data_IF_170986949507
#
_entry.id   IF_170986949507
#
_cell.length_a   1.000
_cell.length_b   1.000
_cell.length_c   1.000
_cell.angle_alpha   90.00
_cell.angle_beta   90.00
_cell.angle_gamma   90.00
#
_symmetry.space_group_name_H-M   'P 1'
#
loop_
_entity.id
_entity.type
_entity.pdbx_description
1 polymer ?
#
# COMPACT_ATOMS: atom_id res chain seq x y z
N UNK A 1 32.68 72.25 9.72
CA UNK A 1 31.26 73.05 10.31
C UNK A 1 29.68 72.68 9.85
N UNK A 2 29.09 72.59 10.96
CA UNK A 2 27.40 72.63 10.52
C UNK A 2 26.71 72.55 9.00
N UNK A 3 25.77 70.92 8.48
CA UNK A 3 25.42 69.79 9.44
C UNK A 3 25.45 68.63 7.94
N UNK A 4 24.90 67.31 8.23
CA UNK A 4 24.12 66.22 9.01
C UNK A 4 22.53 66.68 8.14
N UNK A 5 22.05 65.64 8.33
CA UNK A 5 20.40 65.18 7.85
C UNK A 5 20.28 65.26 6.05
N UNK A 6 19.08 65.19 5.48
CA UNK A 6 18.68 63.52 5.90
C UNK A 6 17.74 63.22 4.37
N UNK A 7 18.06 61.45 4.25
CA UNK A 7 17.14 60.41 4.50
C UNK A 7 15.67 60.56 3.57
N UNK A 8 15.51 59.34 3.05
CA UNK A 8 14.52 59.07 1.96
C UNK A 8 13.17 59.44 2.19
N UNK A 9 12.52 60.27 1.07
CA UNK A 9 11.62 60.75 0.60
C UNK A 9 10.58 59.70 -0.23
N UNK A 10 10.31 58.03 0.03
CA UNK A 10 9.36 57.42 -0.94
C UNK A 10 7.91 57.86 -1.02
N UNK A 11 7.66 57.72 -2.32
CA UNK A 11 6.47 57.80 -3.09
C UNK A 11 5.50 57.01 -2.33
N UNK A 12 4.16 57.05 -1.37
CA UNK A 12 3.05 55.94 -1.29
C UNK A 12 2.20 57.38 -0.17
N UNK A 13 0.78 56.90 -0.13
CA UNK A 13 -0.07 57.62 0.69
C UNK A 13 -0.18 58.84 0.52
N UNK A 14 -0.92 58.92 -0.59
CA UNK A 14 -1.44 60.60 -0.36
C UNK A 14 -3.30 60.80 0.01
N UNK A 15 -3.28 59.81 0.46
CA UNK A 15 -4.95 59.03 0.64
C UNK A 15 -5.17 59.02 2.26
N UNK A 16 -4.38 59.43 2.79
CA UNK A 16 -5.10 59.14 4.45
C UNK A 16 -5.01 60.20 5.23
N UNK A 17 -5.59 60.93 4.21
CA UNK A 17 -6.09 62.45 4.53
C UNK A 17 -7.66 62.42 5.35
N UNK A 18 -7.92 61.52 5.64
CA UNK A 18 -9.51 61.06 5.84
C UNK A 18 -10.04 61.07 7.13
N UNK A 19 -8.86 60.84 7.72
CA UNK A 19 -9.27 60.17 9.72
C UNK A 19 -8.42 60.89 10.51
N UNK A 20 -8.60 62.30 10.83
CA UNK A 20 -8.21 63.44 11.86
C UNK A 20 -9.37 63.28 12.96
N UNK A 21 -9.63 63.59 13.89
CA UNK A 21 -8.73 63.97 14.64
C UNK A 21 -8.55 62.95 15.95
N UNK A 22 -9.47 61.64 15.64
CA UNK A 22 -9.26 60.56 17.19
C UNK A 22 -8.36 59.58 16.61
N UNK A 23 -7.29 59.60 16.47
CA UNK A 23 -6.12 58.55 16.31
C UNK A 23 -5.24 58.99 17.37
N UNK A 24 -5.40 59.83 18.43
CA UNK A 24 -4.27 60.36 19.27
C UNK A 24 -3.84 59.35 20.78
N UNK A 25 -5.35 58.24 20.76
CA UNK A 25 -4.89 57.61 21.98
C UNK A 25 -4.00 56.13 21.74
N UNK A 26 -3.69 55.84 22.85
CA UNK A 26 -2.19 54.50 22.81
C UNK A 26 -3.51 53.58 22.19
N UNK A 27 -4.11 53.23 22.98
CA UNK A 27 -5.44 52.35 22.79
C UNK A 27 -5.65 51.71 21.92
N UNK A 28 -6.18 53.14 20.55
CA UNK A 28 -6.24 52.96 19.12
C UNK A 28 -5.15 52.30 18.12
N UNK A 29 -3.88 53.01 18.49
CA UNK A 29 -2.66 52.41 18.04
C UNK A 29 -2.86 50.96 17.91
N UNK A 30 -2.89 50.58 19.41
CA UNK A 30 -2.75 49.31 19.46
C UNK A 30 -4.12 48.57 18.90
N UNK A 31 -5.31 48.89 19.19
CA UNK A 31 -5.99 48.09 18.61
C UNK A 31 -5.92 48.58 16.84
N UNK A 32 -5.48 49.16 16.24
CA UNK A 32 -4.86 49.06 15.00
C UNK A 32 -3.97 47.87 14.67
N UNK A 33 -3.15 47.40 15.57
CA UNK A 33 -1.74 46.51 15.82
C UNK A 33 -2.44 45.63 15.43
N UNK A 34 -3.68 45.40 16.57
CA UNK A 34 -3.66 44.31 16.93
C UNK A 34 -4.53 43.71 15.57
N UNK A 35 -5.87 44.49 14.46
CA UNK A 35 -6.52 44.13 13.66
C UNK A 35 -5.51 44.33 12.27
N UNK A 36 -4.29 44.67 12.23
CA UNK A 36 -3.46 44.28 11.38
C UNK A 36 -2.86 43.05 11.54
N UNK A 37 -2.03 42.80 12.48
CA UNK A 37 -1.80 41.25 13.32
C UNK A 37 -3.30 39.79 12.80
N UNK A 38 -4.40 40.52 13.06
CA UNK A 38 -5.20 39.41 12.93
C UNK A 38 -5.41 39.42 11.55
N UNK A 39 -5.09 40.22 10.40
CA UNK A 39 -5.42 40.25 8.99
C UNK A 39 -4.70 39.15 8.70
N UNK A 40 -3.09 39.40 8.78
CA UNK A 40 -2.14 38.92 8.83
C UNK A 40 -1.95 37.35 9.54
N UNK A 41 -2.90 37.40 10.03
CA UNK A 41 -3.11 35.99 10.43
C UNK A 41 -4.21 35.09 10.02
N UNK A 42 -4.70 35.86 9.07
CA UNK A 42 -5.65 35.36 8.54
C UNK A 42 -5.33 34.54 6.89
N UNK A 43 -4.84 35.63 5.98
CA UNK A 43 -4.01 35.72 5.17
C UNK A 43 -2.56 35.06 4.91
N UNK A 44 -1.94 35.10 6.06
CA UNK A 44 -0.48 34.19 5.78
C UNK A 44 -0.28 33.45 6.81
N UNK A 45 -1.79 32.56 7.39
CA UNK A 45 -1.37 31.60 7.72
C UNK A 45 -2.33 30.63 7.23
N UNK A 46 -1.61 29.21 6.09
CA UNK A 46 -2.54 28.47 5.58
C UNK A 46 -3.17 27.86 6.41
N UNK A 47 -4.52 26.91 6.18
CA UNK A 47 -5.27 26.45 6.93
C UNK A 47 -5.13 25.22 7.60
N UNK A 48 -4.31 24.99 8.34
CA UNK A 48 -3.68 23.90 8.90
C UNK A 48 -4.96 23.02 9.67
N UNK A 49 -5.64 21.75 9.82
CA UNK A 49 -5.83 21.09 10.79
C UNK A 49 -5.39 20.91 11.89
N UNK A 50 -6.03 21.07 13.15
CA UNK A 50 -5.72 21.11 14.22
C UNK A 50 -5.11 19.89 15.05
N UNK A 51 -3.49 19.36 14.82
CA UNK A 51 -2.83 20.02 16.25
C UNK A 51 -3.18 18.80 17.24
N UNK A 52 -1.68 18.02 17.44
CA UNK A 52 -2.22 16.98 18.52
C UNK A 52 -0.42 16.43 18.81
N UNK A 53 0.38 17.46 18.82
CA UNK A 53 1.88 16.56 18.87
C UNK A 53 2.66 17.71 20.02
N UNK A 54 3.15 16.91 20.65
CA UNK A 54 4.08 17.76 21.63
C UNK A 54 5.35 17.13 21.87
N UNK A 55 6.12 17.63 21.14
CA UNK A 55 7.62 17.20 20.79
C UNK A 55 8.78 16.50 22.19
N UNK A 56 9.09 16.08 22.18
CA UNK A 56 10.23 15.44 22.80
C UNK A 56 12.25 15.14 21.10
N UNK A 57 13.03 15.76 22.39
CA UNK A 57 14.30 15.57 21.44
C UNK A 57 15.03 14.07 21.31
N UNK A 58 15.15 14.37 20.11
CA UNK A 58 16.26 13.37 20.02
C UNK A 58 17.51 13.89 18.59
N UNK A 59 18.64 14.27 19.04
CA UNK A 59 19.62 15.06 18.32
C UNK A 59 20.35 13.57 18.21
N UNK A 60 21.17 13.75 16.93
CA UNK A 60 22.39 12.63 16.44
C UNK A 60 21.93 11.26 15.77
N UNK A 61 21.35 11.28 14.37
CA UNK A 61 22.76 10.92 13.83
C UNK A 61 23.36 11.24 12.50
N UNK A 62 23.95 11.12 12.20
CA UNK A 62 24.98 11.86 10.55
C UNK A 62 25.13 10.36 9.94
N UNK A 63 24.26 10.87 8.44
CA UNK A 63 25.21 9.98 7.40
C UNK A 63 25.11 11.23 6.46
N UNK A 64 26.07 11.36 5.74
CA UNK A 64 26.19 11.86 5.03
C UNK A 64 25.77 11.73 3.57
N UNK A 65 24.33 12.41 2.80
CA UNK A 65 24.13 11.75 1.71
C UNK A 65 23.77 13.10 0.29
N UNK A 66 24.69 13.36 -0.72
CA UNK A 66 24.65 14.44 -1.11
C UNK A 66 23.36 15.13 -1.89
N UNK A 67 22.71 16.08 -1.70
CA UNK A 67 21.80 16.74 -2.45
C UNK A 67 20.71 16.32 -2.37
N UNK A 68 19.69 16.00 -1.56
CA UNK A 68 18.21 15.95 -1.58
C UNK A 68 17.64 17.40 -1.55
N UNK A 69 18.23 18.52 -2.00
CA UNK A 69 17.50 19.69 -2.25
C UNK A 69 17.38 21.01 -3.28
N UNK A 70 16.45 19.47 -3.88
CA UNK A 70 15.40 19.80 -4.87
C UNK A 70 14.09 19.45 -5.31
N UNK A 71 13.67 18.49 -3.32
CA UNK A 71 12.40 17.90 -4.54
C UNK A 71 11.08 18.45 -3.99
N UNK A 72 11.45 20.06 -3.87
CA UNK A 72 10.12 20.96 -3.04
C UNK A 72 9.54 21.38 -4.86
N UNK A 73 9.87 21.19 -5.79
CA UNK A 73 9.04 20.95 -7.27
C UNK A 73 8.75 20.08 -7.24
N UNK A 74 7.16 20.22 -7.23
CA UNK A 74 5.77 19.02 -7.34
C UNK A 74 6.18 18.31 -8.30
N UNK A 75 5.38 17.20 -9.18
CA UNK A 75 5.99 16.25 -9.48
C UNK A 75 5.38 16.58 -10.97
N UNK A 76 6.64 17.01 -12.12
CA UNK A 76 6.14 17.26 -13.51
C UNK A 76 4.90 16.75 -14.08
N UNK A 77 4.05 17.64 -14.84
CA UNK A 77 2.75 17.28 -15.16
C UNK A 77 2.98 17.30 -16.93
N UNK A 78 3.87 17.79 -17.67
CA UNK A 78 4.65 18.07 -18.94
C UNK A 78 5.50 16.75 -19.50
N UNK A 79 5.88 16.11 -18.53
CA UNK A 79 7.12 15.39 -18.74
C UNK A 79 6.20 14.02 -18.03
N UNK A 80 6.64 12.84 -18.99
CA UNK A 80 6.12 11.66 -18.65
C UNK A 80 7.50 10.20 -18.91
N UNK A 81 7.10 9.39 -17.98
CA UNK A 81 7.69 8.01 -18.21
C UNK A 81 6.32 6.96 -18.85
N UNK A 82 6.65 6.03 -19.69
CA UNK A 82 5.99 4.87 -19.97
C UNK A 82 6.47 4.26 -20.09
N UNK A 83 5.94 2.80 -19.68
CA UNK A 83 6.32 1.66 -19.01
C UNK A 83 5.37 0.70 -19.73
N UNK A 84 6.38 -0.97 -20.12
CA UNK A 84 5.42 -1.99 -20.92
C UNK A 84 4.72 -2.27 -19.81
N UNK A 85 3.87 -3.14 -20.42
CA UNK A 85 2.62 -3.96 -20.12
C UNK A 85 3.40 -4.22 -18.45
N UNK A 86 2.11 -4.32 -17.52
CA UNK A 86 2.53 -4.56 -16.25
C UNK A 86 1.34 -6.48 -16.24
N UNK A 87 2.39 -6.96 -15.75
CA UNK A 87 2.03 -8.74 -16.05
C UNK A 87 2.20 -9.49 -14.54
N UNK A 88 1.69 -10.65 -14.92
CA UNK A 88 1.65 -11.84 -13.54
C UNK A 88 0.71 -11.59 -12.93
N UNK A 89 0.53 -11.93 -11.77
CA UNK A 89 -0.79 -12.07 -10.57
C UNK A 89 -0.58 -10.82 -9.78
N UNK A 90 -1.95 -10.45 -9.18
CA UNK A 90 -2.22 -9.05 -8.65
C UNK A 90 -0.64 -8.43 -7.64
N UNK A 91 -0.71 -9.03 -7.12
CA UNK A 91 0.41 -8.72 -5.86
C UNK A 91 1.69 -8.31 -6.76
N UNK A 92 2.27 -8.89 -7.85
CA UNK A 92 3.69 -8.95 -8.32
C UNK A 92 3.06 -7.52 -9.36
N UNK A 93 2.07 -7.44 -9.97
CA UNK A 93 1.30 -5.95 -10.70
C UNK A 93 1.64 -4.88 -9.55
N UNK A 94 1.27 -4.59 -8.67
CA UNK A 94 0.93 -3.89 -6.87
C UNK A 94 2.46 -3.24 -7.45
N UNK A 95 3.41 -4.49 -7.08
CA UNK A 95 5.14 -4.13 -7.02
C UNK A 95 5.40 -3.39 -7.80
N UNK A 96 5.37 -3.98 -9.39
CA UNK A 96 5.43 -3.61 -10.58
C UNK A 96 4.94 -2.32 -10.69
N UNK A 97 3.62 -1.92 -10.23
CA UNK A 97 2.89 -0.39 -10.69
C UNK A 97 3.84 0.48 -9.47
N UNK A 98 4.41 0.30 -8.26
CA UNK A 98 4.67 0.66 -7.24
C UNK A 98 6.21 1.30 -7.89
N UNK A 99 6.92 0.08 -8.25
CA UNK A 99 8.86 0.20 -8.84
C UNK A 99 8.33 1.23 -10.07
N UNK A 100 7.17 1.35 -11.30
CA UNK A 100 6.94 2.25 -12.32
C UNK A 100 6.70 3.62 -11.71
N UNK A 101 5.55 4.16 -10.40
CA UNK A 101 5.46 5.53 -9.94
C UNK A 101 7.01 5.42 -8.88
N UNK A 102 7.79 5.21 -8.09
CA UNK A 102 9.01 5.42 -7.53
C UNK A 102 10.00 5.61 -8.67
N UNK A 103 10.53 5.02 -9.71
CA UNK A 103 10.85 5.42 -11.12
C UNK A 103 10.80 6.53 -11.96
N UNK A 104 9.70 6.87 -12.19
CA UNK A 104 8.93 8.10 -12.59
C UNK A 104 9.38 9.23 -11.85
N UNK A 105 8.86 9.32 -10.50
CA UNK A 105 9.29 10.43 -9.47
C UNK A 105 11.27 10.56 -9.03
N UNK A 106 11.75 9.51 -9.42
CA UNK A 106 13.45 9.99 -9.52
C UNK A 106 13.55 10.34 -10.55
N UNK A 107 12.58 9.91 -12.07
CA UNK A 107 13.13 11.13 -13.46
C UNK A 107 12.44 12.18 -13.34
N UNK A 108 11.66 12.59 -12.18
CA UNK A 108 10.64 13.66 -12.46
C UNK A 108 9.89 13.73 -12.80
N UNK A 109 9.10 12.83 -13.17
CA UNK A 109 8.45 12.60 -14.32
C UNK A 109 6.84 12.44 -13.66
N UNK A 110 5.60 12.28 -14.97
CA UNK A 110 4.37 11.63 -14.05
C UNK A 110 4.23 10.60 -14.84
N UNK A 111 4.21 9.48 -14.58
CA UNK A 111 3.83 7.91 -14.83
C UNK A 111 2.71 7.87 -15.88
N UNK A 112 2.71 7.50 -17.08
CA UNK A 112 1.62 7.49 -18.20
C UNK A 112 0.88 6.24 -17.58
N UNK A 113 -0.33 6.02 -17.67
CA UNK A 113 -1.12 4.96 -16.89
C UNK A 113 -0.90 3.78 -17.28
N UNK A 114 -0.67 3.01 -16.87
CA UNK A 114 0.08 1.26 -17.43
C UNK A 114 -0.66 0.79 -17.53
N UNK A 115 -0.85 -0.13 -18.66
CA UNK A 115 -1.73 -1.09 -18.99
C UNK A 115 -1.66 -2.73 -17.80
N UNK A 116 -2.52 -3.16 -17.30
CA UNK A 116 -2.71 -4.45 -16.34
C UNK A 116 -2.71 -5.47 -17.14
N UNK A 117 -2.32 -7.01 -16.48
CA UNK A 117 -2.91 -8.07 -17.16
C UNK A 117 -4.17 -8.71 -16.47
N UNK A 118 -5.53 -9.23 -17.18
CA UNK A 118 -6.50 -9.75 -16.37
C UNK A 118 -6.33 -11.20 -16.12
N UNK A 119 -5.06 -11.43 -17.03
CA UNK A 119 -4.60 -13.13 -16.82
C UNK A 119 -3.07 -13.47 -16.14
N UNK A 120 -3.73 -14.41 -15.66
CA UNK A 120 -2.07 -15.11 -15.13
C UNK A 120 -0.79 -15.58 -15.91
N UNK A 121 -1.37 -15.50 -16.62
CA UNK A 121 -0.71 -16.31 -18.12
C UNK A 121 0.64 -15.56 -18.51
N UNK A 122 1.76 -15.41 -17.16
CA UNK A 122 2.84 -14.86 -17.59
C UNK A 122 4.10 -15.55 -18.97
N UNK A 123 3.58 -16.71 -19.08
CA UNK A 123 4.86 -17.61 -19.94
C UNK A 123 3.87 -17.39 -21.59
N UNK A 124 2.83 -17.73 -21.91
CA UNK A 124 2.52 -17.20 -23.28
C UNK A 124 1.75 -15.89 -23.72
N UNK A 125 2.90 -15.11 -23.86
CA UNK A 125 2.53 -13.70 -24.33
C UNK A 125 0.98 -13.54 -24.91
N UNK A 126 0.75 -14.23 -26.04
CA UNK A 126 -0.54 -14.01 -26.66
C UNK A 126 -1.98 -14.41 -25.84
N UNK A 127 -2.03 -14.63 -24.82
CA UNK A 127 -2.54 -15.12 -23.89
C UNK A 127 -3.21 -13.94 -22.64
N UNK A 128 -2.08 -13.05 -22.62
CA UNK A 128 -1.82 -12.01 -21.99
C UNK A 128 -3.33 -11.06 -22.35
N UNK A 129 -4.27 -10.61 -21.50
CA UNK A 129 -5.30 -9.99 -21.52
C UNK A 129 -4.83 -9.03 -21.08
N UNK A 130 -5.07 -7.74 -22.08
CA UNK A 130 -4.80 -5.88 -21.45
C UNK A 130 -5.92 -5.54 -20.39
N UNK A 131 -5.96 -4.80 -19.49
CA UNK A 131 -6.93 -4.33 -18.73
C UNK A 131 -6.09 -3.09 -18.14
N UNK A 132 -6.83 -2.16 -18.32
CA UNK A 132 -6.35 -0.57 -17.97
C UNK A 132 -6.50 -0.29 -16.56
N UNK A 133 -5.37 0.27 -15.97
CA UNK A 133 -5.37 0.59 -14.55
C UNK A 133 -6.74 1.11 -13.91
N UNK A 134 -7.26 1.90 -14.91
CA UNK A 134 -8.48 2.38 -14.64
C UNK A 134 -9.99 1.58 -14.48
N UNK A 135 -9.86 0.22 -15.13
CA UNK A 135 -10.61 -0.76 -14.55
C UNK A 135 -10.42 -1.28 -13.38
N UNK A 136 -9.34 -1.57 -12.36
CA UNK A 136 -9.00 -1.76 -11.42
C UNK A 136 -9.41 -0.72 -10.14
N UNK A 137 -8.46 0.11 -10.30
CA UNK A 137 -8.53 1.25 -9.04
C UNK A 137 -8.46 2.57 -9.75
N UNK A 138 -9.26 3.42 -8.67
CA UNK A 138 -9.62 4.93 -9.61
C UNK A 138 -8.72 5.67 -9.00
N UNK A 139 -8.15 6.08 -11.00
CA UNK A 139 -7.15 6.82 -11.07
C UNK A 139 -7.26 8.44 -10.70
N UNK A 140 -8.65 9.17 -10.62
CA UNK A 140 -8.72 10.07 -9.79
C UNK A 140 -8.00 10.33 -7.84
N UNK A 141 -8.51 8.93 -7.46
CA UNK A 141 -8.86 9.13 -6.19
C UNK A 141 -7.29 8.61 -5.94
N UNK A 142 -6.59 7.78 -6.77
CA UNK A 142 -5.24 7.66 -6.89
C UNK A 142 -4.25 8.82 -6.51
N UNK A 143 -4.44 9.67 -7.68
CA UNK A 143 -4.17 11.14 -7.62
C UNK A 143 -4.19 12.09 -7.17
N UNK A 144 -4.84 12.00 -6.14
CA UNK A 144 -6.12 12.80 -5.42
C UNK A 144 -5.19 12.30 -4.04
N UNK A 145 -4.87 10.89 -3.47
CA UNK A 145 -3.61 10.43 -2.09
C UNK A 145 -2.16 10.20 -2.56
N UNK A 146 -2.16 10.16 -3.88
CA UNK A 146 -0.76 10.62 -3.79
C UNK A 146 0.41 11.83 -4.60
N UNK A 147 -0.88 12.60 -3.86
CA UNK A 147 -0.44 14.09 -4.69
C UNK A 147 0.86 14.37 -4.04
N UNK A 148 1.04 15.53 -4.34
CA UNK A 148 3.29 15.75 -4.20
C UNK A 148 3.72 14.71 -3.86
N UNK A 149 4.21 13.17 -4.28
CA UNK A 149 4.16 12.22 -4.16
C UNK A 149 4.81 11.49 -4.90
N UNK A 150 3.98 10.89 -5.93
CA UNK A 150 3.91 10.24 -7.39
C UNK A 150 2.62 10.59 -8.26
N UNK A 151 2.37 10.75 -9.15
CA UNK A 151 1.35 10.93 -10.13
C UNK A 151 1.07 10.36 -11.20
N UNK A 152 0.10 10.32 -11.72
CA UNK A 152 0.09 9.15 -13.04
C UNK A 152 -0.91 10.24 -14.59
N UNK A 153 -0.85 10.22 -15.22
CA UNK A 153 -1.38 10.95 -16.61
C UNK A 153 -1.88 9.96 -17.30
N UNK A 154 -2.68 10.48 -18.43
CA UNK A 154 -3.00 9.51 -19.29
C UNK A 154 -2.64 9.93 -20.53
N UNK A 155 -2.73 8.99 -21.56
CA UNK A 155 -2.41 9.29 -23.13
C UNK A 155 -2.39 10.17 -23.95
N UNK A 156 -3.87 11.06 -23.17
CA UNK A 156 -4.25 12.47 -23.70
C UNK A 156 -4.04 13.32 -23.60
N UNK A 157 -2.78 13.65 -22.21
CA UNK A 157 -2.09 14.30 -21.76
C UNK A 157 -0.72 14.61 -22.32
N UNK A 158 -0.16 14.18 -23.75
CA UNK A 158 0.66 13.88 -24.46
C UNK A 158 0.70 14.89 -25.55
N UNK A 159 1.85 15.88 -25.73
CA UNK A 159 1.45 16.88 -26.95
C UNK A 159 2.40 16.20 -28.15
N UNK A 160 3.42 14.70 -27.81
CA UNK A 160 3.82 13.68 -29.41
C UNK A 160 5.00 14.98 -29.55
N UNK A 161 5.17 15.90 -29.39
CA UNK A 161 5.67 16.63 -29.94
C UNK A 161 7.53 16.54 -29.79
N UNK A 162 7.80 15.21 -29.28
CA UNK A 162 9.45 14.82 -29.31
C UNK A 162 9.63 13.24 -29.68
N UNK A 163 10.59 12.84 -30.10
CA UNK A 163 10.23 10.97 -30.12
C UNK A 163 10.52 10.41 -28.67
N UNK A 164 9.84 9.69 -28.08
CA UNK A 164 10.27 9.14 -27.03
C UNK A 164 11.63 8.58 -26.75
N UNK A 165 12.04 8.83 -25.93
CA UNK A 165 13.71 8.30 -25.03
C UNK A 165 13.91 7.22 -24.70
N UNK A 166 13.99 6.24 -25.01
CA UNK A 166 14.39 5.06 -24.91
C UNK A 166 15.56 4.78 -23.35
N UNK A 167 15.02 4.07 -22.22
CA UNK A 167 15.48 3.73 -21.13
C UNK A 167 15.60 2.24 -20.90
N UNK A 168 16.51 1.49 -21.43
CA UNK A 168 16.83 -0.06 -21.33
C UNK A 168 17.33 -0.59 -20.27
N UNK A 169 15.72 -1.47 -19.67
CA UNK A 169 16.04 -2.02 -18.69
C UNK A 169 16.19 -4.17 -18.38
N UNK A 170 17.43 -4.37 -17.79
CA UNK A 170 18.03 -5.65 -18.29
C UNK A 170 18.14 -6.62 -16.99
N UNK A 171 18.80 -8.00 -17.25
CA UNK A 171 18.79 -8.81 -15.95
C UNK A 171 20.48 -9.58 -16.33
N UNK A 172 20.56 -10.36 -15.68
CA UNK A 172 21.80 -11.31 -15.31
C UNK A 172 22.99 -10.28 -15.42
N UNK A 173 24.30 -11.18 -15.18
CA UNK A 173 25.80 -11.03 -14.92
C UNK A 173 26.01 -9.32 -15.01
N UNK A 174 25.42 -9.20 -15.93
CA UNK A 174 25.61 -7.65 -16.75
C UNK A 174 25.18 -6.30 -16.41
N UNK A 175 24.01 -7.13 -15.40
CA UNK A 175 23.13 -5.76 -15.16
C UNK A 175 22.67 -5.85 -13.26
N UNK A 176 23.97 -5.07 -12.79
CA UNK A 176 23.64 -5.03 -11.45
C UNK A 176 22.75 -4.11 -10.81
N UNK A 177 22.71 -4.43 -9.62
CA UNK A 177 21.65 -2.93 -9.25
C UNK A 177 22.35 -1.74 -9.15
N UNK A 178 23.87 -1.32 -8.86
CA UNK A 178 24.10 -0.35 -8.90
C UNK A 178 24.55 0.12 -10.54
N UNK A 179 24.66 -0.78 -11.59
CA UNK A 179 24.18 -0.32 -12.56
C UNK A 179 23.16 0.01 -12.90
N UNK A 180 22.12 -0.28 -12.74
CA UNK A 180 20.40 0.22 -12.91
C UNK A 180 20.17 1.31 -12.49
N UNK A 181 21.03 1.97 -11.20
CA UNK A 181 20.73 3.01 -10.36
C UNK A 181 21.48 4.24 -10.70
N UNK A 182 22.33 3.93 -11.87
CA UNK A 182 23.78 4.45 -12.16
C UNK A 182 23.20 4.65 -13.10
N UNK A 183 22.02 4.38 -14.25
CA UNK A 183 21.63 4.86 -15.18
C UNK A 183 20.92 5.58 -14.68
N UNK A 184 19.39 5.19 -13.75
CA UNK A 184 18.73 6.13 -13.45
C UNK A 184 19.32 8.10 -12.83
N UNK A 185 20.39 7.80 -12.62
CA UNK A 185 21.43 9.16 -12.31
C UNK A 185 21.32 9.66 -13.72
N UNK A 186 22.15 8.82 -14.28
CA UNK A 186 22.54 9.56 -16.16
C UNK A 186 20.85 9.75 -16.66
N UNK A 187 20.07 9.76 -17.16
CA UNK A 187 18.93 9.53 -17.36
C UNK A 187 18.48 11.29 -16.70
N UNK A 188 18.36 11.58 -15.05
CA UNK A 188 17.81 12.53 -13.97
C UNK A 188 19.15 13.84 -14.31
N UNK A 189 20.39 13.47 -14.73
CA UNK A 189 21.23 14.61 -14.63
C UNK A 189 20.76 14.67 -16.00
N UNK A 190 20.47 14.45 -17.13
CA UNK A 190 20.40 14.49 -18.11
C UNK A 190 19.16 15.94 -18.75
N UNK A 191 19.43 16.75 -19.43
CA UNK A 191 18.68 18.07 -19.45
C UNK A 191 16.82 17.50 -19.75
N UNK A 192 16.20 17.65 -18.51
CA UNK A 192 15.43 17.26 -18.61
C UNK A 192 13.65 17.81 -19.56
N UNK A 193 14.15 18.58 -19.97
CA UNK A 193 13.13 19.59 -21.21
C UNK A 193 13.32 19.41 -22.60
N UNK A 194 14.61 18.35 -22.93
CA UNK A 194 15.09 17.79 -24.39
C UNK A 194 13.51 16.93 -24.94
N UNK A 195 13.15 15.87 -24.21
CA UNK A 195 12.13 14.87 -24.50
C UNK A 195 11.39 14.95 -23.45
N UNK A 196 10.31 14.44 -23.83
CA UNK A 196 8.70 14.68 -23.54
C UNK A 196 8.05 13.66 -22.70
N UNK A 197 8.26 12.53 -23.14
CA UNK A 197 8.64 11.03 -22.99
C UNK A 197 10.09 10.11 -22.25
N UNK A 198 10.38 9.51 -21.38
CA UNK A 198 11.17 8.78 -21.49
C UNK A 198 10.49 6.99 -21.62
N UNK A 199 10.65 6.11 -22.50
CA UNK A 199 10.09 5.01 -22.57
C UNK A 199 10.95 4.16 -22.28
N UNK A 200 10.42 3.59 -20.75
CA UNK A 200 11.35 1.94 -20.59
C UNK A 200 10.59 1.21 -21.44
N UNK A 201 11.63 0.06 -21.93
CA UNK A 201 12.11 -1.26 -22.81
C UNK A 201 12.76 -2.38 -21.95
N UNK A 202 12.77 -2.99 -22.77
CA UNK A 202 13.36 -4.26 -22.40
C UNK A 202 12.42 -5.17 -21.20
N UNK A 203 12.83 -5.12 -19.92
CA UNK A 203 11.99 -5.95 -18.36
C UNK A 203 10.73 -5.06 -17.84
N UNK A 204 9.92 -5.96 -17.85
CA UNK A 204 8.70 -5.69 -16.60
C UNK A 204 9.30 -4.78 -15.70
N UNK A 205 8.35 -3.85 -14.93
CA UNK A 205 9.07 -4.03 -13.61
C UNK A 205 9.40 -4.24 -12.51
N UNK A 206 8.10 -5.48 -12.52
CA UNK A 206 8.49 -6.45 -11.00
C UNK A 206 9.78 -7.28 -11.26
N UNK A 207 10.44 -7.37 -12.33
CA UNK A 207 12.06 -7.57 -12.72
C UNK A 207 12.72 -6.54 -12.52
N UNK A 208 12.87 -5.50 -12.24
CA UNK A 208 13.53 -4.26 -11.98
C UNK A 208 14.18 -4.77 -11.07
N UNK A 209 15.75 -4.32 -10.50
CA UNK A 209 15.94 -3.84 -9.20
C UNK A 209 15.25 -2.84 -8.31
N UNK A 210 15.57 -3.17 -6.90
CA UNK A 210 14.55 -2.66 -6.05
C UNK A 210 15.27 -1.80 -5.22
N UNK A 211 15.45 -0.30 -5.60
CA UNK A 211 16.12 0.59 -4.54
C UNK A 211 15.11 1.64 -3.91
N UNK A 212 14.10 1.33 -3.38
CA UNK A 212 13.27 1.92 -2.84
C UNK A 212 12.81 1.61 -1.27
N UNK A 213 12.61 2.02 -0.15
CA UNK A 213 12.45 1.82 0.98
C UNK A 213 10.86 0.76 1.18
N UNK A 214 10.28 0.33 2.11
CA UNK A 214 9.04 0.01 2.14
C UNK A 214 8.07 0.88 2.17
N UNK A 215 8.50 1.68 3.31
CA UNK A 215 7.40 3.10 3.52
C UNK A 215 6.85 3.57 1.77
N UNK A 216 8.14 4.08 0.99
CA UNK A 216 7.33 4.46 -0.07
C UNK A 216 6.74 3.68 -1.05
N UNK A 217 6.59 1.95 -1.06
CA UNK A 217 5.75 1.31 -1.67
C UNK A 217 4.36 1.21 -0.91
N UNK A 218 4.95 1.82 0.80
CA UNK A 218 3.28 1.06 1.76
C UNK A 218 2.82 2.62 0.81
N UNK A 219 2.88 3.57 1.08
CA UNK A 219 2.44 4.85 0.39
C UNK A 219 1.81 4.92 -0.78
N UNK A 220 2.48 4.15 -1.87
CA UNK A 220 1.35 4.19 -3.14
C UNK A 220 0.29 3.10 -3.09
N UNK A 221 0.22 2.08 -2.04
CA UNK A 221 -0.30 0.81 -1.95
C UNK A 221 -1.65 1.67 -1.18
N UNK A 222 -1.58 2.41 -0.33
CA UNK A 222 -2.36 3.44 0.46
C UNK A 222 -3.21 4.07 -0.73
N UNK A 223 -2.64 4.49 -1.50
CA UNK A 223 -3.49 4.95 -2.80
C UNK A 223 -4.12 4.14 -3.78
N UNK A 224 -3.83 2.91 -4.18
CA UNK A 224 -4.51 1.77 -5.00
C UNK A 224 -6.04 1.50 -4.52
N UNK A 225 -6.95 2.76 -4.28
CA UNK A 225 -8.42 2.42 -4.10
C UNK A 225 -9.14 1.55 -5.43
N UNK A 226 -9.67 0.79 -4.85
CA UNK A 226 -10.51 -0.29 -5.67
C UNK A 226 -11.54 0.52 -6.69
N UNK A 227 -11.84 0.16 -8.09
CA UNK A 227 -12.87 1.07 -8.19
C UNK A 227 -14.32 0.53 -7.89
N UNK A 228 -15.84 1.37 -7.72
CA UNK A 228 -16.82 1.04 -7.27
C UNK A 228 -17.20 -0.21 -7.14
N UNK A 229 -17.35 -0.80 -8.67
CA UNK A 229 -17.70 -1.83 -8.83
C UNK A 229 -17.06 -3.44 -7.93
N UNK A 230 -15.79 -3.43 -7.87
CA UNK A 230 -14.86 -4.68 -6.96
C UNK A 230 -15.37 -3.97 -6.32
N UNK A 231 -15.33 -2.96 -5.78
CA UNK A 231 -15.45 -2.78 -4.01
C UNK A 231 -16.94 -2.67 -3.22
N UNK A 232 -17.93 -3.06 -4.08
CA UNK A 232 -19.46 -3.46 -4.20
C UNK A 232 -19.37 -4.70 -3.73
N UNK A 233 -18.58 -5.80 -4.47
CA UNK A 233 -18.34 -6.73 -4.83
C UNK A 233 -17.68 -7.34 -3.21
N UNK A 234 -16.62 -6.56 -2.76
CA UNK A 234 -15.94 -7.46 -1.69
C UNK A 234 -16.79 -7.06 -0.69
N UNK A 235 -17.75 -5.80 0.08
CA UNK A 235 -18.54 -5.83 0.25
C UNK A 235 -19.81 -6.51 1.03
N UNK A 236 -19.79 -7.28 -0.40
CA UNK A 236 -20.94 -8.68 -0.67
C UNK A 236 -20.25 -9.52 -0.12
N UNK A 237 -19.10 -10.23 0.06
CA UNK A 237 -18.05 -10.88 0.26
C UNK A 237 -17.87 -10.66 2.08
N UNK A 238 -17.60 -9.32 2.47
CA UNK A 238 -17.50 -9.40 3.70
C UNK A 238 -18.95 -8.93 4.53
N UNK A 239 -19.81 -8.74 4.08
CA UNK A 239 -21.19 -9.06 4.39
C UNK A 239 -21.74 -10.31 4.71
N UNK A 240 -21.47 -11.43 3.26
CA UNK A 240 -22.11 -12.81 3.67
C UNK A 240 -21.03 -13.42 4.55
N UNK A 241 -19.42 -12.98 4.75
CA UNK A 241 -19.09 -13.41 6.22
C UNK A 241 -19.65 -13.29 7.38
N UNK A 242 -19.98 -12.03 7.71
CA UNK A 242 -20.58 -11.75 8.54
C UNK A 242 -21.43 -12.06 9.37
N UNK A 243 -22.82 -12.43 7.84
CA UNK A 243 -24.08 -12.82 7.91
C UNK A 243 -24.51 -14.61 8.39
N UNK A 244 -22.88 -15.20 8.29
CA UNK A 244 -22.55 -16.51 8.28
C UNK A 244 -22.46 -16.52 10.10
N UNK A 245 -21.52 -15.63 10.19
CA UNK A 245 -20.99 -15.38 12.10
C UNK A 245 -22.35 -14.86 12.52
N UNK A 246 -22.75 -13.73 12.14
CA UNK A 246 -24.09 -13.90 13.21
C UNK A 246 -25.53 -15.02 13.33
N UNK A 247 -25.49 -15.63 11.96
CA UNK A 247 -26.19 -16.95 12.38
C UNK A 247 -25.64 -18.15 13.15
N UNK A 248 -24.54 -17.94 13.08
CA UNK A 248 -23.81 -19.19 14.66
C UNK A 248 -23.71 -18.52 15.22
N UNK A 249 -23.87 -17.21 16.03
CA UNK A 249 -24.45 -16.90 17.17
C UNK A 249 -25.60 -17.27 17.73
N UNK A 250 -26.33 -16.33 16.79
CA UNK A 250 -27.78 -16.66 16.91
C UNK A 250 -28.68 -17.84 17.36
N UNK A 251 -27.68 -19.34 16.92
CA UNK A 251 -27.78 -20.90 17.20
C UNK A 251 -27.53 -20.85 19.07
N UNK A 252 -26.41 -20.48 19.19
CA UNK A 252 -25.94 -20.32 20.83
C UNK A 252 -26.83 -19.53 21.45
N UNK A 253 -27.24 -18.39 21.07
CA UNK A 253 -28.11 -17.73 21.66
C UNK A 253 -29.61 -17.65 22.03
N UNK A 254 -29.86 -19.01 21.45
CA UNK A 254 -31.22 -19.72 21.69
C UNK A 254 -31.36 -20.61 22.68
N UNK A 255 -29.85 -21.22 23.25
CA UNK A 255 -29.95 -21.67 24.55
C UNK A 255 -29.54 -20.37 26.28
N UNK A 256 -29.16 -19.36 25.68
CA UNK A 256 -28.98 -18.22 26.75
C UNK A 256 -29.66 -17.08 26.27
N UNK A 257 -30.73 -16.90 27.05
CA UNK A 257 -31.79 -15.88 27.56
C UNK A 257 -31.29 -14.44 27.85
N UNK A 258 -31.82 -13.60 26.96
CA UNK A 258 -31.82 -12.42 27.38
C UNK A 258 -29.92 -11.26 27.13
N UNK A 259 -30.45 -10.48 25.81
CA UNK A 259 -30.20 -8.83 26.15
C UNK A 259 -30.29 -8.03 25.05
N UNK A 260 -31.08 -6.83 25.39
CA UNK A 260 -31.02 -5.94 23.63
C UNK A 260 -30.44 -5.29 23.88
N UNK A 261 -28.97 -5.35 23.53
CA UNK A 261 -27.75 -5.08 22.91
C UNK A 261 -27.74 -4.81 21.11
N UNK A 262 -27.09 -4.04 20.74
CA UNK A 262 -26.35 -4.35 19.69
C UNK A 262 -25.46 -5.24 18.90
N UNK A 263 -25.87 -6.35 19.10
CA UNK A 263 -24.33 -7.56 18.43
C UNK A 263 -23.92 -7.28 18.18
N UNK A 264 -22.05 -6.87 18.53
CA UNK A 264 -21.54 -6.43 17.67
C UNK A 264 -20.68 -7.21 16.18
N UNK A 265 -20.17 -7.11 15.06
CA UNK A 265 -20.36 -8.13 14.27
C UNK A 265 -19.66 -8.80 14.72
N UNK A 266 -19.44 -10.29 14.47
CA UNK A 266 -18.98 -11.29 14.19
C UNK A 266 -17.59 -11.47 13.69
N UNK A 267 -16.36 -11.34 14.48
CA UNK A 267 -14.88 -11.21 14.19
C UNK A 267 -14.78 -12.22 13.31
N UNK A 268 -13.96 -12.32 11.65
CA UNK A 268 -13.34 -13.00 11.48
C UNK A 268 -12.04 -13.26 10.99
N UNK A 269 -11.67 -14.58 10.84
CA UNK A 269 -10.32 -15.02 10.87
C UNK A 269 -10.17 -15.09 9.13
N UNK A 270 -9.67 -14.59 8.19
CA UNK A 270 -8.71 -14.51 7.26
C UNK A 270 -6.96 -15.38 6.81
N UNK A 271 -7.38 -16.64 6.26
CA UNK A 271 -6.50 -17.65 5.84
C UNK A 271 -6.15 -18.19 4.82
N UNK A 272 -4.78 -16.83 4.48
CA UNK A 272 -4.46 -16.96 2.68
C UNK A 272 -3.58 -18.69 2.53
N UNK A 273 -4.21 -19.54 2.34
CA UNK A 273 -3.39 -21.21 2.28
C UNK A 273 -3.05 -20.90 0.66
N UNK A 274 -2.13 -21.43 0.74
CA UNK A 274 -0.63 -21.63 -0.34
C UNK A 274 -0.31 -23.47 0.13
N UNK A 275 -1.19 -23.90 -0.61
CA UNK A 275 -1.22 -25.36 -0.63
C UNK A 275 -1.40 -26.17 -2.39
N UNK A 276 -1.43 -25.10 -3.07
CA UNK A 276 -1.66 -25.64 -4.63
C UNK A 276 0.11 -26.51 -5.03
N UNK A 277 -0.81 -26.98 -6.19
CA UNK A 277 0.33 -28.40 -6.94
C UNK A 277 1.37 -27.38 -7.25
N UNK A 278 1.43 -26.34 -7.74
CA UNK A 278 2.32 -25.55 -8.72
C UNK A 278 3.31 -24.77 -7.28
N UNK A 279 2.48 -24.36 -6.41
CA UNK A 279 3.02 -24.14 -4.99
C UNK A 279 3.88 -24.99 -4.34
N UNK A 280 3.67 -26.17 -4.38
CA UNK A 280 4.07 -27.09 -3.41
C UNK A 280 5.54 -27.87 -3.99
N UNK A 281 5.22 -27.50 -5.53
CA UNK A 281 6.47 -27.49 -6.22
C UNK A 281 7.18 -26.59 -6.43
N UNK A 282 7.09 -25.60 -6.25
CA UNK A 282 7.87 -24.21 -5.98
C UNK A 282 8.95 -24.19 -4.79
N UNK A 283 7.98 -24.66 -3.56
CA UNK A 283 8.53 -24.20 -2.37
C UNK A 283 9.44 -25.07 -2.12
N UNK A 284 9.12 -26.27 -2.26
CA UNK A 284 10.14 -27.81 -2.06
C UNK A 284 11.24 -27.21 -2.97
N UNK A 285 11.11 -26.56 -4.38
CA UNK A 285 12.58 -26.30 -4.60
C UNK A 285 13.00 -25.28 -4.62
N UNK A 286 12.47 -24.57 -3.65
CA UNK A 286 13.14 -23.34 -3.23
C UNK A 286 13.90 -23.56 -1.54
N UNK A 287 13.23 -24.73 -0.69
CA UNK A 287 13.83 -24.84 0.54
C UNK A 287 15.15 -25.96 0.05
N UNK A 288 14.96 -26.99 -0.91
CA UNK A 288 16.41 -27.71 -1.59
C UNK A 288 17.51 -26.81 -1.59
N UNK A 289 17.15 -25.62 -2.66
CA UNK A 289 18.18 -24.56 -2.78
C UNK A 289 18.58 -23.72 -1.76
N UNK A 290 17.81 -23.58 -0.69
CA UNK A 290 18.26 -22.44 0.50
C UNK A 290 18.85 -23.29 1.99
N UNK A 291 18.41 -24.66 1.81
CA UNK A 291 18.66 -25.35 2.92
C UNK A 291 17.80 -25.44 4.36
N UNK A 292 16.65 -24.62 3.78
CA UNK A 292 15.56 -24.48 4.98
C UNK A 292 14.11 -25.23 4.79
N UNK A 293 13.01 -25.50 5.77
CA UNK A 293 12.16 -26.15 5.77
C UNK A 293 11.21 -25.40 6.30
N UNK A 294 10.88 -24.00 6.06
CA UNK A 294 10.11 -23.16 6.55
C UNK A 294 9.59 -22.32 5.32
N UNK A 295 9.20 -23.12 4.50
CA UNK A 295 8.61 -22.19 3.03
C UNK A 295 7.37 -22.96 2.66
N UNK A 296 7.43 -24.21 2.47
CA UNK A 296 6.26 -25.11 2.71
C UNK A 296 5.69 -24.91 3.63
N UNK A 297 3.93 -25.16 3.61
CA UNK A 297 3.16 -26.16 4.92
C UNK A 297 2.60 -27.12 4.02
N UNK A 298 2.14 -28.32 4.97
CA UNK A 298 1.08 -29.37 4.67
C UNK A 298 -0.21 -29.05 5.29
N UNK A 299 -1.30 -28.89 4.86
CA UNK A 299 -2.66 -28.59 5.13
C UNK A 299 -2.78 -29.07 6.63
N UNK A 300 -2.60 -30.08 7.20
CA UNK A 300 -2.69 -30.44 8.88
C UNK A 300 -1.74 -29.34 9.20
N UNK A 301 -0.77 -28.80 9.42
CA UNK A 301 0.44 -27.97 9.54
C UNK A 301 -0.15 -26.61 9.89
N UNK A 302 -1.06 -26.15 8.61
CA UNK A 302 -1.71 -25.00 9.11
C UNK A 302 -3.21 -24.99 9.71
N UNK A 303 -3.88 -26.19 9.86
CA UNK A 303 -4.83 -26.38 10.69
C UNK A 303 -4.34 -26.69 12.06
N UNK A 304 -3.12 -26.91 12.36
CA UNK A 304 -2.74 -27.37 13.77
C UNK A 304 -2.25 -25.75 14.30
N UNK A 305 -1.72 -25.34 13.28
CA UNK A 305 -0.81 -23.92 13.89
C UNK A 305 -2.22 -22.79 13.69
N UNK A 306 -2.90 -22.76 12.95
CA UNK A 306 -4.33 -21.61 13.27
C UNK A 306 -5.55 -21.88 14.56
N UNK A 307 -5.07 -23.50 15.04
CA UNK A 307 -5.88 -23.75 15.83
C UNK A 307 -5.05 -23.32 17.43
N UNK A 308 -4.09 -22.95 17.33
CA UNK A 308 -2.99 -22.77 18.54
C UNK A 308 -2.96 -20.78 18.58
N UNK A 309 -3.76 -20.31 17.96
CA UNK A 309 -3.93 -19.04 17.95
C UNK A 309 -4.93 -18.47 19.34
N UNK A 310 -4.55 -17.87 20.06
CA UNK A 310 -5.28 -18.25 21.58
C UNK A 310 -6.49 -16.62 21.34
N UNK A 311 -6.15 -15.67 20.70
CA UNK A 311 -6.42 -14.49 20.92
C UNK A 311 -7.84 -14.86 19.19
N UNK A 312 -8.34 -15.73 19.06
CA UNK A 312 -9.23 -15.82 18.38
C UNK A 312 -10.83 -16.30 19.07
N UNK A 313 -11.38 -15.42 19.33
CA UNK A 313 -13.04 -15.56 19.29
C UNK A 313 -13.66 -16.61 19.19
N UNK A 314 -13.71 -17.91 20.05
CA UNK A 314 -14.48 -18.97 19.57
C UNK A 314 -16.18 -18.76 19.52
N UNK A 315 -17.37 -19.19 18.83
CA UNK A 315 -16.83 -19.46 17.77
C UNK A 315 -16.54 -18.46 16.54
N UNK A 316 -15.43 -18.57 15.69
CA UNK A 316 -15.26 -17.84 14.55
C UNK A 316 -15.32 -18.08 13.26
N UNK A 317 -15.99 -17.49 12.27
CA UNK A 317 -15.61 -17.73 11.03
C UNK A 317 -14.21 -17.78 10.37
N UNK A 318 -13.83 -18.47 9.38
CA UNK A 318 -12.52 -18.48 8.75
C UNK A 318 -13.24 -18.64 7.18
N UNK A 319 -12.72 -17.08 6.54
CA UNK A 319 -12.04 -17.21 5.44
C UNK A 319 -11.26 -17.44 4.81
N UNK A 320 -11.66 -18.27 3.86
CA UNK A 320 -10.35 -19.34 3.25
C UNK A 320 -10.42 -18.69 1.87
N UNK A 321 -8.83 -17.93 1.40
CA UNK A 321 -8.15 -17.30 0.53
C UNK A 321 -7.33 -18.50 0.06
N UNK A 322 -7.78 -19.15 -1.01
CA UNK A 322 -6.97 -19.81 -1.98
C UNK A 322 -7.98 -20.20 -3.40
N UNK A 323 -6.93 -20.76 -4.05
CA UNK A 323 -6.99 -20.46 -5.65
C UNK A 323 -7.61 -22.06 -6.04
N UNK A 324 -8.91 -21.84 -6.06
CA UNK A 324 -9.86 -23.11 -5.87
C UNK A 324 -9.85 -24.10 -6.98
N UNK A 325 -9.45 -22.87 -8.04
CA UNK A 325 -9.53 -24.42 -9.49
C UNK A 325 -7.74 -24.72 -9.34
N UNK A 326 -7.12 -24.78 -8.59
CA UNK A 326 -5.75 -25.42 -8.21
C UNK A 326 -5.36 -26.12 -7.30
N UNK A 327 -6.75 -26.51 -6.61
CA UNK A 327 -6.86 -27.47 -5.56
C UNK A 327 -7.46 -28.82 -6.03
N UNK A 328 -6.39 -30.04 -5.79
CA UNK A 328 -7.02 -31.45 -6.00
C UNK A 328 -7.98 -32.11 -4.29
N UNK A 329 -7.56 -31.33 -3.04
CA UNK A 329 -8.81 -31.69 -2.01
C UNK A 329 -9.63 -31.22 -1.78
N UNK A 330 -10.86 -32.28 -1.78
CA UNK A 330 -12.38 -31.35 -1.73
C UNK A 330 -12.39 -31.52 -0.24
N UNK A 331 -11.64 -32.27 0.46
CA UNK A 331 -11.34 -31.87 2.20
C UNK A 331 -10.72 -30.89 2.85
N UNK A 332 -10.45 -29.72 2.07
CA UNK A 332 -9.85 -28.45 2.38
C UNK A 332 -10.68 -27.45 3.86
N UNK A 333 -11.78 -27.98 4.35
CA UNK A 333 -12.85 -27.68 5.10
C UNK A 333 -12.75 -28.89 6.00
N UNK A 334 -12.42 -29.32 6.13
CA UNK A 334 -12.13 -31.06 7.33
C UNK A 334 -11.11 -30.89 7.79
N UNK A 335 -11.29 -30.90 9.40
CA UNK A 335 -9.78 -31.03 10.15
C UNK A 335 -9.77 -29.27 10.99
N UNK A 336 -10.51 -28.66 11.00
CA UNK A 336 -10.15 -27.56 11.60
C UNK A 336 -10.86 -28.11 13.32
N UNK A 337 -9.69 -27.13 13.95
CA UNK A 337 -10.10 -26.99 15.81
C UNK A 337 -11.32 -26.33 15.95
N UNK A 338 -11.53 -27.29 17.03
CA UNK A 338 -13.22 -26.66 17.76
C UNK A 338 -13.10 -25.78 17.66
N UNK A 339 -14.36 -24.74 17.76
CA UNK A 339 -14.62 -23.60 17.30
C UNK A 339 -14.11 -22.66 16.09
N UNK A 340 -13.34 -23.02 14.87
CA UNK A 340 -12.96 -22.56 13.89
C UNK A 340 -13.91 -22.79 12.67
N UNK A 341 -14.85 -22.25 12.00
CA UNK A 341 -16.02 -22.67 11.11
C UNK A 341 -15.11 -22.27 9.45
N UNK A 342 -14.64 -22.98 8.81
CA UNK A 342 -14.36 -22.72 7.79
C UNK A 342 -15.08 -22.65 6.83
N UNK A 343 -14.58 -21.44 5.60
CA UNK A 343 -15.54 -21.51 4.43
C UNK A 343 -15.11 -20.91 3.26
N UNK A 344 -14.18 -21.69 2.18
CA UNK A 344 -14.85 -21.09 0.97
C UNK A 344 -15.48 -20.50 0.01
N UNK A 345 -15.50 -19.90 -1.28
CA UNK A 345 -16.46 -19.00 -1.93
C UNK A 345 -17.25 -19.57 -2.01
N UNK A 346 -17.36 -21.52 -2.64
CA UNK A 346 -18.69 -21.77 -2.47
C UNK A 346 -19.97 -22.44 -2.07
N UNK A 347 -19.03 -22.89 -0.83
CA UNK A 347 -19.86 -22.92 0.91
C UNK A 347 -19.91 -21.76 1.58
N UNK A 348 -19.53 -20.60 0.87
CA UNK A 348 -19.61 -19.02 1.50
C UNK A 348 -21.02 -18.84 0.88
N UNK A 349 -21.60 -19.37 -0.15
CA UNK A 349 -22.68 -18.91 -1.58
C UNK A 349 -22.54 -17.72 -2.08
N UNK A 350 -21.23 -17.05 -2.53
CA UNK A 350 -20.29 -15.78 -3.30
C UNK A 350 -19.09 -16.36 -4.91
N UNK A 351 -19.53 -17.65 -4.98
CA UNK A 351 -18.97 -18.11 -6.49
C UNK A 351 -19.44 -17.57 -7.83
N UNK A 352 -20.68 -17.05 -7.55
CA UNK A 352 -21.40 -16.15 -8.63
C UNK A 352 -20.53 -15.00 -9.02
N UNK A 353 -19.61 -14.26 -7.76
CA UNK A 353 -19.18 -12.77 -7.57
C UNK A 353 -17.85 -13.52 -8.31
N UNK A 354 -17.11 -13.96 -7.99
CA UNK A 354 -16.04 -14.62 -8.97
C UNK A 354 -15.58 -15.03 -10.04
N UNK A 355 -16.76 -15.85 -10.52
CA UNK A 355 -16.67 -16.25 -11.30
C UNK A 355 -17.05 -15.45 -13.10
N UNK A 356 -17.35 -14.57 -12.32
CA UNK A 356 -18.10 -13.56 -13.73
C UNK A 356 -16.66 -12.35 -14.00
N UNK A 357 -15.54 -12.79 -13.51
CA UNK A 357 -14.96 -11.65 -13.17
C UNK A 357 -13.16 -12.86 -13.38
N UNK A 358 -12.02 -11.69 -14.45
CA UNK A 358 -10.80 -12.33 -14.70
C UNK A 358 -10.08 -12.69 -13.28
N UNK A 359 -8.96 -13.44 -13.33
CA UNK A 359 -8.42 -13.58 -12.39
C UNK A 359 -7.73 -12.66 -11.35
N UNK A 360 -7.50 -11.51 -12.39
CA UNK A 360 -7.08 -10.55 -11.60
C UNK A 360 -7.81 -9.86 -10.35
N UNK A 361 -8.60 -9.82 -11.09
CA UNK A 361 -9.73 -8.85 -10.15
C UNK A 361 -10.66 -9.78 -9.07
N UNK A 362 -10.70 -11.32 -9.20
CA UNK A 362 -10.91 -12.40 -8.45
C UNK A 362 -9.79 -12.37 -7.03
N UNK A 363 -8.64 -11.93 -7.52
CA UNK A 363 -7.35 -12.09 -6.76
C UNK A 363 -7.51 -10.57 -5.77
N UNK A 364 -8.06 -9.77 -6.50
CA UNK A 364 -8.47 -8.05 -5.43
C UNK A 364 -9.77 -8.82 -4.64
N UNK A 365 -10.55 -9.08 -4.90
CA UNK A 365 -11.59 -9.31 -3.89
C UNK A 365 -11.08 -10.29 -2.88
N UNK A 366 -9.94 -11.18 -3.01
CA UNK A 366 -9.57 -11.84 -1.94
C UNK A 366 -8.72 -11.36 -1.23
N UNK A 367 -7.59 -10.55 -1.78
CA UNK A 367 -7.13 -9.48 -1.59
C UNK A 367 -7.51 -8.11 -0.41
N UNK A 368 -8.29 -7.84 -0.60
CA UNK A 368 -9.06 -6.96 0.24
C UNK A 368 -9.88 -7.56 1.27
N UNK A 369 -11.01 -8.61 1.16
CA UNK A 369 -11.49 -9.85 2.36
C UNK A 369 -10.35 -9.94 3.02
N UNK A 370 -9.37 -10.67 2.75
CA UNK A 370 -7.92 -10.99 3.64
C UNK A 370 -7.62 -9.19 4.59
N UNK A 371 -7.15 -8.39 3.99
CA UNK A 371 -6.85 -7.18 4.25
C UNK A 371 -7.75 -6.47 5.70
N UNK A 372 -9.12 -6.71 5.59
CA UNK A 372 -10.40 -6.42 6.00
C UNK A 372 -10.34 -7.39 7.15
N UNK A 373 -10.11 -8.22 7.29
CA UNK A 373 -10.20 -9.65 8.44
C UNK A 373 -9.63 -8.43 9.29
N UNK A 374 -10.38 -9.52 11.03
CA UNK A 374 -9.67 -8.82 12.44
C UNK A 374 -8.68 -9.54 12.35
N UNK A 375 -8.31 -11.11 12.09
CA UNK A 375 -7.25 -11.48 12.36
C UNK A 375 -6.66 -12.45 10.94
N UNK A 376 -5.27 -11.83 10.46
CA UNK A 376 -4.87 -12.65 8.89
C UNK A 376 -4.01 -13.50 9.17
N UNK A 377 -4.01 -14.69 8.55
CA UNK A 377 -2.85 -15.46 8.59
C UNK A 377 -2.74 -15.86 7.35
N UNK A 378 -1.16 -16.08 7.27
CA UNK A 378 -0.69 -16.35 5.53
C UNK A 378 0.86 -17.44 5.63
N UNK A 379 1.57 -17.33 4.49
CA UNK A 379 2.71 -17.83 4.54
C UNK A 379 3.65 -16.59 4.11
N UNK A 380 4.48 -16.21 4.85
CA UNK A 380 5.93 -15.51 4.56
C UNK A 380 6.19 -15.84 3.29
N UNK A 381 6.43 -16.28 2.61
CA UNK A 381 7.07 -16.83 1.50
C UNK A 381 6.14 -16.14 0.28
N UNK A 382 4.58 -16.17 0.55
CA UNK A 382 4.03 -15.73 -0.83
C UNK A 382 4.07 -14.01 -0.39
N UNK A 383 4.20 -13.15 -2.13
CA UNK A 383 3.71 -11.82 -2.51
C UNK A 383 2.78 -11.65 -2.07
N UNK A 384 1.44 -12.16 -1.86
CA UNK A 384 0.15 -12.03 -1.47
C UNK A 384 0.20 -11.94 0.03
N UNK A 385 0.42 -12.89 0.75
CA UNK A 385 0.31 -12.63 2.37
C UNK A 385 1.45 -11.27 2.59
N UNK A 386 2.81 -11.01 1.76
CA UNK A 386 3.36 -10.24 2.61
C UNK A 386 3.00 -8.56 2.49
N UNK A 387 2.52 -8.02 1.04
CA UNK A 387 1.63 -7.05 1.00
C UNK A 387 0.35 -7.17 1.55
N UNK A 388 -0.19 -7.88 2.44
CA UNK A 388 -1.04 -7.74 3.27
C UNK A 388 -0.72 -7.23 4.57
N UNK A 389 0.24 -8.04 5.08
CA UNK A 389 0.82 -7.72 6.33
C UNK A 389 1.29 -6.65 6.13
N UNK A 390 1.84 -5.92 5.53
CA UNK A 390 2.26 -4.54 5.02
C UNK A 390 0.95 -3.21 5.16
N UNK A 391 0.61 -3.75 4.63
CA UNK A 391 -0.55 -2.84 4.70
C UNK A 391 -1.26 -2.77 5.96
N UNK A 392 -1.54 -3.55 6.38
CA UNK A 392 -1.80 -3.99 7.90
C UNK A 392 -1.30 -3.43 8.39
N UNK A 393 0.20 -3.44 8.75
CA UNK A 393 1.63 -2.75 9.73
C UNK A 393 1.04 -1.04 9.29
N UNK A 394 0.72 -0.65 8.23
CA UNK A 394 1.18 0.56 7.83
C UNK A 394 -0.37 1.09 8.26
N UNK A 395 -1.58 0.43 8.52
CA UNK A 395 -2.97 0.81 9.33
C UNK A 395 -3.02 0.89 10.64
N UNK A 396 -1.78 -0.34 11.39
CA UNK A 396 -1.57 0.00 12.93
C UNK A 396 -1.05 0.85 13.12
N UNK A 397 0.51 1.63 12.22
CA UNK A 397 1.30 2.63 12.74
C UNK A 397 0.32 4.13 12.31
N UNK A 398 -0.19 4.22 11.41
CA UNK A 398 -1.73 5.00 10.94
C UNK A 398 -2.54 5.58 11.77
N UNK A 399 -2.69 4.72 12.98
CA UNK A 399 -3.86 4.76 13.78
C UNK A 399 -3.05 4.62 15.06
N UNK A 400 -1.61 5.02 15.21
CA UNK A 400 -0.96 5.32 16.39
C UNK A 400 0.01 4.36 17.16
N UNK A 401 -0.45 2.91 16.97
CA UNK A 401 0.12 1.57 16.91
C UNK A 401 1.95 1.78 17.18
N UNK A 402 2.64 1.38 18.15
CA UNK A 402 4.00 2.04 17.90
C UNK A 402 4.24 0.64 18.31
N UNK A 403 4.98 -0.33 17.47
CA UNK A 403 5.65 -1.53 17.33
C UNK A 403 5.71 -2.44 19.13
N UNK A 404 4.44 -2.69 19.00
CA UNK A 404 4.64 -3.95 20.48
C UNK A 404 4.02 -5.02 19.96
N UNK A 405 4.74 -6.18 19.74
CA UNK A 405 4.04 -7.58 18.93
C UNK A 405 3.25 -8.33 20.71
N UNK A 406 3.55 -7.57 21.74
CA UNK A 406 2.96 -7.96 23.02
C UNK A 406 1.51 -7.83 23.58
N UNK A 407 0.94 -6.94 22.51
CA UNK A 407 -0.30 -6.11 22.73
C UNK A 407 -1.10 -7.18 21.67
N UNK A 408 -2.25 -7.38 21.88
CA UNK A 408 -3.39 -7.60 20.97
C UNK A 408 -3.82 -6.42 19.94
N UNK A 409 -4.18 -6.59 18.74
CA UNK A 409 -4.62 -5.43 17.83
C UNK A 409 -5.71 -6.11 17.30
N UNK A 410 -6.37 -5.08 17.03
CA UNK A 410 -7.57 -5.04 15.96
C UNK A 410 -6.71 -5.73 14.37
N UNK A 411 -6.05 -5.73 14.01
CA UNK A 411 -5.33 -6.23 12.92
C UNK A 411 -4.17 -6.84 12.92
N UNK A 412 -4.17 -7.91 14.51
CA UNK A 412 -3.28 -8.93 14.02
C UNK A 412 -3.09 -9.89 13.19
N UNK A 413 -1.69 -10.55 12.85
CA UNK A 413 -1.16 -10.69 11.69
C UNK A 413 -0.14 -12.03 11.73
N UNK A 414 -0.40 -13.25 10.93
CA UNK A 414 0.58 -14.24 11.03
C UNK A 414 1.25 -14.92 10.10
N UNK A 415 2.74 -15.47 10.58
CA UNK A 415 2.83 -16.56 9.74
C UNK A 415 3.32 -17.83 9.46
N UNK A 416 1.53 -18.68 9.34
CA UNK A 416 1.80 -20.48 9.36
C UNK A 416 2.95 -20.83 9.35
N UNK A 417 3.79 -20.67 8.03
CA UNK A 417 5.04 -21.45 7.86
C UNK A 417 5.94 -21.69 8.74
N UNK A 418 5.77 -20.57 9.67
CA UNK A 418 7.34 -20.06 10.95
C UNK A 418 6.16 -20.79 12.42
N UNK A 419 6.90 -21.25 13.14
CA UNK A 419 6.91 -22.18 14.23
C UNK A 419 6.47 -20.61 15.25
N UNK A 420 5.85 -20.24 15.94
CA UNK A 420 6.00 -18.95 16.90
C UNK A 420 5.88 -19.85 18.42
N UNK A 421 5.00 -18.97 19.54
CA UNK A 421 4.68 -19.39 20.50
C UNK A 421 3.17 -19.98 20.88
N UNK A 422 3.60 -20.89 21.99
CA UNK A 422 2.89 -21.27 21.84
C UNK A 422 1.89 -22.79 20.87
N UNK A 423 3.38 -23.56 20.23
CA UNK A 423 2.81 -24.63 18.82
C UNK A 423 2.14 -23.43 18.15
N UNK A 424 1.73 -22.44 18.35
CA UNK A 424 1.24 -21.55 16.64
C UNK A 424 1.82 -20.53 15.96
N UNK A 425 1.12 -20.13 14.72
CA UNK A 425 1.98 -19.29 13.68
C UNK A 425 2.57 -18.23 14.64
N UNK A 426 3.96 -18.18 13.63
CA UNK A 426 4.84 -17.13 14.26
C UNK A 426 4.07 -15.66 14.26
N UNK A 427 3.98 -14.57 15.02
CA UNK A 427 2.88 -13.11 14.93
C UNK A 427 4.23 -12.21 13.74
N UNK A 428 3.56 -11.79 12.68
CA UNK A 428 4.03 -11.11 11.79
C UNK A 428 3.97 -9.72 11.63
N UNK A 429 4.70 -8.73 11.90
CA UNK A 429 4.43 -7.50 10.64
C UNK A 429 5.68 -7.24 10.39
N UNK A 430 5.19 -6.16 9.55
CA UNK A 430 6.29 -5.81 8.14
C UNK A 430 7.44 -4.87 8.51
N UNK A 431 8.55 -5.35 8.46
CA UNK A 431 9.44 -3.41 8.77
C UNK A 431 9.50 -2.96 7.64
N UNK A 432 8.72 -1.41 8.13
CA UNK A 432 8.62 -0.17 7.78
C UNK A 432 9.94 0.60 7.62
N UNK A 433 11.23 -0.15 7.85
CA UNK A 433 11.96 1.03 8.06
C UNK A 433 13.13 0.08 6.84
N UNK A 434 12.93 -0.98 6.48
CA UNK A 434 13.78 -1.67 5.81
C UNK A 434 14.16 -0.59 4.25
N UNK A 435 15.55 -0.95 3.80
CA UNK A 435 15.46 0.01 2.59
C UNK A 435 15.13 -0.38 1.05
N UNK A 436 14.68 -1.64 1.03
CA UNK A 436 13.91 -2.33 0.51
C UNK A 436 12.80 -3.41 0.24
N UNK A 437 11.99 -3.46 -0.69
CA UNK A 437 11.05 -4.29 -0.54
C UNK A 437 11.41 -5.87 -1.04
N UNK A 438 12.59 -5.67 -1.19
CA UNK A 438 13.07 -7.21 -0.90
C UNK A 438 13.31 -7.94 0.93
N UNK A 439 13.61 -7.20 1.87
CA UNK A 439 13.61 -7.43 2.92
C UNK A 439 12.05 -7.93 3.18
N UNK A 440 11.00 -7.69 2.67
CA UNK A 440 9.48 -8.76 3.04
C UNK A 440 9.01 -9.16 1.67
N UNK A 441 9.33 -8.99 0.64
CA UNK A 441 9.08 -9.91 -0.39
C UNK A 441 10.41 -10.97 -1.12
N UNK A 442 9.66 -11.94 -1.85
CA UNK A 442 10.46 -12.78 -2.32
C UNK A 442 11.04 -14.06 -1.60
N UNK A 443 10.49 -13.92 0.04
CA UNK A 443 10.89 -15.09 0.62
C UNK A 443 11.49 -14.93 1.41
N UNK A 444 11.05 -14.37 2.83
CA UNK A 444 11.83 -14.41 4.13
C UNK A 444 11.34 -15.03 5.76
N UNK A 445 12.13 -15.86 6.06
CA UNK A 445 11.87 -16.12 7.64
C UNK A 445 12.06 -14.66 8.79
N UNK A 446 13.04 -13.74 8.13
CA UNK A 446 12.96 -12.86 8.81
C UNK A 446 11.76 -11.60 8.85
N UNK A 447 11.07 -12.50 9.73
CA UNK A 447 9.74 -11.66 9.77
C UNK A 447 9.57 -10.81 11.51
N UNK A 448 9.19 -9.50 11.47
CA UNK A 448 9.98 -8.46 12.70
C UNK A 448 8.73 -8.77 13.47
N UNK A 449 8.78 -9.34 14.72
CA UNK A 449 8.35 -8.65 15.82
C UNK A 449 9.39 -8.25 16.68
#
# INVERSE_FOLDING_TARGET
>A
MIRRNKLMDLMICKHFKFFGPYMNSVACRCLCLVLIVLLLRVVCVPSFPKFGEFQSRSLNSVFDSPSLLNLDKGVRKDKFLEVPQIVWGLNNQKIAFARACLTARMLNRTLLMPKLSASLFYKEVDRLQPISFDKVFHFEKFNSLCNGFVRLGRFSDLSNRTEPRELQKGSGRKWTSERDLAQLREFREYPEDEVEVIRIVGKNPFLWHDHWPVKDYAKIFECLVLVDEIAKEVERVVAKIREVGSNINVKRDKFEMSTNSEIPPTPYLAVHMRVEIDWMIHCKKLEQRSNINQICSSKEEILERVGHIDNIAKPSVVYLAVADSLLEDPKILQGWKEGLIPYEKKRLGVWDIYSKHPYLIQSAIDYEVCLRADVFVGNSFSTFSSLIVLERTQRLITTGFTRSCERHTRWDSYAYNILGVGEGPQKWTTDMSASSLQAISYGTSNISC
#
